data_IF_974297880067
#
_entry.id   IF_974297880067
#
_cell.length_a   1.000
_cell.length_b   1.000
_cell.length_c   1.000
_cell.angle_alpha   90.00
_cell.angle_beta   90.00
_cell.angle_gamma   90.00
#
_symmetry.space_group_name_H-M   'P 1'
#
loop_
_entity.id
_entity.type
_entity.pdbx_description
1 polymer ?
#
# COMPACT_ATOMS: atom_id res chain seq x y z
N UNK A 1 -30.13 -21.49 -21.27
CA UNK A 1 -30.10 -19.89 -20.75
C UNK A 1 -28.58 -19.49 -19.94
N UNK A 2 -27.68 -18.80 -20.61
CA UNK A 2 -26.10 -18.87 -20.11
C UNK A 2 -26.29 -17.69 -18.59
N UNK A 3 -25.97 -18.34 -17.38
CA UNK A 3 -25.41 -17.76 -16.41
C UNK A 3 -24.42 -16.95 -16.75
N UNK A 4 -24.20 -15.19 -17.25
CA UNK A 4 -23.03 -15.02 -17.45
C UNK A 4 -22.32 -14.78 -15.88
N UNK A 5 -21.39 -15.64 -15.64
CA UNK A 5 -20.47 -15.89 -14.93
C UNK A 5 -19.99 -14.46 -14.08
N UNK A 6 -20.36 -13.12 -13.69
CA UNK A 6 -19.57 -12.23 -12.98
C UNK A 6 -18.16 -12.76 -12.75
N UNK A 7 -17.36 -11.92 -13.87
CA UNK A 7 -15.50 -12.32 -12.91
C UNK A 7 -16.29 -11.21 -11.87
N UNK A 8 -15.67 -11.74 -10.68
CA UNK A 8 -15.37 -10.99 -9.29
C UNK A 8 -14.24 -9.91 -9.91
N UNK A 9 -14.78 -8.61 -10.15
CA UNK A 9 -14.09 -7.11 -10.34
C UNK A 9 -13.29 -7.08 -9.24
N UNK A 10 -11.75 -7.94 -8.76
CA UNK A 10 -11.28 -7.59 -7.44
C UNK A 10 -10.56 -6.03 -7.65
N UNK A 11 -11.61 -5.15 -6.86
CA UNK A 11 -11.25 -4.08 -7.10
C UNK A 11 -9.81 -3.77 -5.52
N UNK A 12 -9.11 -2.95 -6.50
CA UNK A 12 -7.70 -2.82 -5.39
C UNK A 12 -8.74 -1.62 -4.98
N UNK A 13 -9.19 -1.10 -3.80
CA UNK A 13 -8.74 -0.07 -2.91
C UNK A 13 -7.88 0.50 -2.78
N UNK A 14 -7.09 2.19 -2.85
CA UNK A 14 -6.26 2.96 -2.01
C UNK A 14 -6.83 3.93 -1.44
N UNK A 15 -6.40 4.32 -0.04
CA UNK A 15 -7.06 5.40 0.14
C UNK A 15 -5.90 6.15 1.30
N UNK A 16 -5.44 6.95 1.28
CA UNK A 16 -4.85 7.98 2.29
C UNK A 16 -5.38 8.34 3.47
N UNK A 17 -4.63 8.10 4.36
CA UNK A 17 -5.22 8.20 5.57
C UNK A 17 -4.88 9.46 6.26
N UNK A 18 -3.20 9.77 6.20
CA UNK A 18 -2.63 10.72 6.61
C UNK A 18 -1.78 10.94 5.23
N UNK A 19 -1.55 12.62 5.12
CA UNK A 19 -0.62 12.91 4.60
C UNK A 19 0.61 13.69 4.50
N UNK A 20 0.45 14.08 5.98
CA UNK A 20 1.39 14.86 6.43
C UNK A 20 3.00 14.15 7.06
N UNK A 21 4.04 14.63 7.10
CA UNK A 21 5.11 14.59 7.65
C UNK A 21 5.65 14.96 8.97
N UNK A 22 6.41 14.75 9.87
CA UNK A 22 6.94 15.35 11.22
C UNK A 22 5.58 15.96 11.69
N UNK A 23 5.28 16.52 11.54
CA UNK A 23 3.71 17.28 12.77
C UNK A 23 2.82 17.26 12.30
N UNK A 24 1.75 16.56 12.86
CA UNK A 24 0.12 16.53 12.71
C UNK A 24 -0.44 18.15 12.59
N UNK A 25 -1.21 18.28 11.60
CA UNK A 25 -1.90 19.79 11.16
C UNK A 25 -3.05 19.36 12.07
N UNK A 26 -4.39 20.28 11.89
CA UNK A 26 -5.50 19.67 12.56
C UNK A 26 -6.11 19.61 11.10
N UNK A 27 -5.62 19.70 9.73
CA UNK A 27 -6.45 19.09 8.41
C UNK A 27 -5.78 18.20 7.68
N UNK A 28 -4.50 17.77 8.18
CA UNK A 28 -3.52 16.90 7.54
C UNK A 28 -3.14 16.02 9.00
N UNK A 29 -3.54 15.14 8.73
CA UNK A 29 -2.70 13.55 9.78
C UNK A 29 -1.42 12.98 8.99
N UNK A 30 -1.15 12.64 10.02
CA UNK A 30 0.53 12.35 9.60
C UNK A 30 0.37 10.91 8.95
N UNK A 31 1.26 10.72 8.17
CA UNK A 31 1.43 9.36 7.27
C UNK A 31 0.81 8.23 7.68
N UNK A 32 -0.33 7.76 6.74
CA UNK A 32 -0.69 6.35 7.21
C UNK A 32 -1.53 6.26 5.67
N UNK A 33 -1.65 5.07 4.96
CA UNK A 33 -2.16 4.90 4.11
C UNK A 33 -2.56 3.35 4.12
N UNK A 34 -4.11 2.98 3.27
CA UNK A 34 -4.54 1.28 3.32
C UNK A 34 -4.78 0.90 2.11
N UNK A 35 -4.87 -0.03 1.80
CA UNK A 35 -4.78 -0.98 0.58
C UNK A 35 -5.51 -1.99 0.77
N UNK A 36 -6.72 -1.43 0.28
CA UNK A 36 -7.95 -2.93 -0.07
C UNK A 36 -8.16 -3.49 -1.00
N UNK A 37 -8.51 -5.03 -0.66
CA UNK A 37 -8.99 -5.64 -1.50
C UNK A 37 -9.82 -7.04 -0.85
N UNK A 38 -10.82 -7.40 -1.60
CA UNK A 38 -12.14 -8.23 -1.38
C UNK A 38 -12.44 -7.82 0.27
N UNK A 39 -12.66 -6.05 0.71
CA UNK A 39 -12.82 -5.80 2.44
C UNK A 39 -12.14 -6.17 3.44
N UNK A 40 -10.86 -6.79 2.85
CA UNK A 40 -9.47 -6.98 4.23
C UNK A 40 -8.45 -5.48 3.60
N UNK A 41 -7.72 -5.35 4.85
CA UNK A 41 -6.91 -4.07 4.24
C UNK A 41 -5.35 -4.43 4.69
N UNK A 42 -4.58 -4.13 4.16
CA UNK A 42 -3.25 -3.64 4.59
C UNK A 42 -3.32 -2.00 5.30
N UNK A 43 -2.25 -2.03 6.23
CA UNK A 43 -2.29 -0.81 6.67
C UNK A 43 -0.61 -0.14 6.32
N UNK A 44 -0.79 1.01 5.53
CA UNK A 44 1.04 1.42 5.09
C UNK A 44 1.36 2.57 5.84
N UNK A 45 2.67 2.35 6.84
CA UNK A 45 2.54 2.84 7.98
C UNK A 45 1.92 3.08 9.09
N UNK A 46 2.01 3.89 10.16
CA UNK A 46 0.27 3.90 11.19
C UNK A 46 0.95 5.49 11.73
N UNK A 47 1.08 6.80 11.84
CA UNK A 47 1.27 7.96 12.37
C UNK A 47 0.20 8.01 13.19
N UNK A 48 0.44 9.33 14.25
CA UNK A 48 -0.75 9.39 15.27
C UNK A 48 -1.80 10.03 14.88
N UNK A 49 -2.70 8.85 15.40
CA UNK A 49 -4.36 9.78 14.86
C UNK A 49 -5.27 8.27 13.83
N UNK A 50 -4.01 7.28 13.70
CA UNK A 50 -4.51 6.76 12.23
C UNK A 50 -5.80 5.90 12.60
N UNK A 51 -5.83 5.52 13.45
CA UNK A 51 -7.16 4.99 14.21
C UNK A 51 -8.36 5.70 13.55
N UNK A 52 -8.36 7.45 13.82
CA UNK A 52 -9.27 7.89 13.37
C UNK A 52 -9.78 8.07 12.10
N UNK A 53 -8.24 8.21 11.15
CA UNK A 53 -8.10 8.26 9.89
C UNK A 53 -9.27 6.88 9.40
N UNK A 54 -8.90 5.38 10.00
CA UNK A 54 -9.66 4.45 9.32
C UNK A 54 -11.24 4.71 9.59
N UNK A 55 -11.59 5.19 10.51
CA UNK A 55 -12.79 5.15 10.88
C UNK A 55 -13.38 6.10 10.12
N UNK A 56 -12.88 7.81 9.95
CA UNK A 56 -13.31 8.75 8.92
C UNK A 56 -13.56 8.55 8.21
N UNK A 57 -12.36 7.71 7.33
CA UNK A 57 -12.95 7.01 5.56
C UNK A 57 -13.39 5.74 5.52
N UNK A 58 -13.64 5.03 6.40
CA UNK A 58 -14.44 3.73 6.43
C UNK A 58 -14.28 2.85 5.79
N UNK A 59 -12.39 2.65 6.39
CA UNK A 59 -11.13 1.29 6.17
C UNK A 59 -11.77 0.69 7.95
N UNK A 60 -12.26 -0.41 7.83
CA UNK A 60 -12.21 -0.96 8.78
C UNK A 60 -11.03 -1.71 9.26
N UNK A 61 -11.15 -0.78 10.84
CA UNK A 61 -9.94 -1.55 11.72
C UNK A 61 -9.85 -2.67 11.85
N UNK A 62 -10.98 -3.36 11.95
CA UNK A 62 -11.11 -4.74 12.52
C UNK A 62 -10.46 -5.51 11.45
N UNK A 63 -10.64 -5.09 10.36
CA UNK A 63 -10.28 -5.95 8.59
C UNK A 63 -9.08 -6.28 8.49
N UNK A 64 -8.52 -5.56 9.40
CA UNK A 64 -6.60 -5.48 9.02
C UNK A 64 -6.18 -6.14 8.50
N UNK A 65 -5.32 -6.85 8.17
CA UNK A 65 -5.05 -8.06 7.93
C UNK A 65 -3.15 -8.21 8.20
N UNK A 66 -2.71 -6.70 7.70
CA UNK A 66 -1.37 -6.23 8.11
C UNK A 66 -1.38 -5.33 8.62
N UNK A 67 0.03 -4.76 9.24
CA UNK A 67 0.76 -3.58 9.34
C UNK A 67 1.75 -3.03 8.27
N UNK A 68 2.68 -2.75 7.54
CA UNK A 68 4.10 -2.42 6.84
C UNK A 68 4.09 -0.74 6.74
N UNK A 69 5.05 -1.81 8.04
CA UNK A 69 6.11 0.09 8.38
C UNK A 69 7.14 0.45 7.25
N UNK A 70 7.38 1.53 6.91
CA UNK A 70 8.47 1.68 6.03
C UNK A 70 9.81 2.37 7.17
N UNK A 71 9.50 2.46 7.86
CA UNK A 71 10.41 2.98 9.13
C UNK A 71 10.15 3.28 10.49
N UNK A 72 11.45 3.83 11.12
CA UNK A 72 10.99 4.20 12.89
C UNK A 72 10.57 5.08 13.23
N UNK A 73 10.49 6.69 12.63
CA UNK A 73 10.20 7.68 12.82
C UNK A 73 8.76 7.75 13.41
N UNK A 74 8.64 8.56 14.23
CA UNK A 74 7.37 9.28 15.26
C UNK A 74 6.38 8.77 14.67
N UNK A 75 6.34 9.82 12.99
CA UNK A 75 5.21 10.15 12.47
C UNK A 75 4.92 9.13 11.92
N UNK A 76 5.22 8.10 11.39
CA UNK A 76 5.08 6.72 10.47
C UNK A 76 4.47 5.32 12.09
N UNK A 77 4.96 5.97 12.90
CA UNK A 77 4.94 4.37 14.07
C UNK A 77 4.18 5.04 15.57
N UNK A 78 4.05 6.48 15.64
CA UNK A 78 3.33 6.58 17.17
C UNK A 78 1.57 6.41 16.87
N UNK A 79 1.31 6.07 16.53
CA UNK A 79 -0.21 5.83 16.35
C UNK A 79 -0.66 4.40 16.46
N UNK A 80 0.45 3.53 16.44
CA UNK A 80 0.46 1.95 16.86
C UNK A 80 -0.14 1.44 18.18
N UNK A 81 0.17 1.90 19.02
CA UNK A 81 -0.30 1.98 20.23
C UNK A 81 -1.49 2.13 20.37
N UNK A 82 -1.96 3.06 20.12
CA UNK A 82 -3.74 3.37 19.69
C UNK A 82 -4.20 2.71 18.91
N UNK A 83 -3.58 2.41 17.74
CA UNK A 83 -4.42 1.53 16.83
C UNK A 83 -4.46 -0.47 17.35
N UNK A 84 -3.71 -0.55 18.19
CA UNK A 84 -4.03 -2.14 18.95
C UNK A 84 -4.48 -2.21 20.24
N UNK A 85 -4.49 -1.19 21.09
CA UNK A 85 -5.57 -0.43 21.74
C UNK A 85 -7.49 -0.81 21.20
N UNK A 86 -7.61 -0.04 20.05
CA UNK A 86 -8.66 -0.06 19.42
C UNK A 86 -9.43 -1.14 19.05
N UNK A 87 -8.02 -2.07 18.12
CA UNK A 87 -8.44 -3.42 17.90
C UNK A 87 -9.09 -4.30 18.90
N UNK A 88 -8.08 -4.16 20.20
CA UNK A 88 -8.80 -5.15 21.22
C UNK A 88 -10.27 -4.34 22.10
N UNK A 89 -10.45 -3.23 21.68
CA UNK A 89 -11.59 -2.62 22.10
C UNK A 89 -12.84 -3.58 20.93
N UNK A 90 -12.53 -3.91 19.94
CA UNK A 90 -13.17 -4.06 18.88
C UNK A 90 -13.62 -5.60 19.27
N UNK A 91 -12.93 -6.71 19.86
CA UNK A 91 -13.09 -8.00 20.02
C UNK A 91 -12.45 -8.65 19.35
N UNK A 92 -11.47 -7.72 18.08
CA UNK A 92 -10.68 -8.53 17.49
C UNK A 92 -9.69 -9.77 17.96
N UNK A 93 -10.32 -10.99 17.52
CA UNK A 93 -9.49 -12.42 18.13
C UNK A 93 -8.46 -12.84 16.75
N UNK A 94 -8.33 -12.28 15.67
CA UNK A 94 -7.51 -12.55 14.75
C UNK A 94 -6.48 -12.37 15.19
N UNK A 95 -5.07 -12.86 14.34
CA UNK A 95 -3.70 -12.44 14.79
C UNK A 95 -3.73 -11.11 14.18
N UNK A 96 -2.36 -10.11 14.24
CA UNK A 96 -2.50 -8.54 13.34
C UNK A 96 -0.41 -9.49 13.60
N UNK A 97 -0.06 -9.20 12.04
CA UNK A 97 1.51 -9.04 12.05
C UNK A 97 1.73 -7.58 11.85
N UNK A 98 3.00 -7.16 12.09
CA UNK A 98 3.85 -5.80 12.10
C UNK A 98 4.76 -6.25 11.52
N UNK A 99 5.19 -5.62 9.79
CA UNK A 99 5.68 -5.90 9.51
C UNK A 99 6.76 -4.41 9.15
N UNK A 100 8.01 -4.70 9.25
CA UNK A 100 9.33 -3.65 9.05
C UNK A 100 10.49 -3.72 8.57
N UNK A 101 11.51 -2.64 8.19
CA UNK A 101 12.61 -3.08 8.59
C UNK A 101 13.68 -4.01 9.38
N UNK A 102 15.05 -4.09 9.07
CA UNK A 102 15.32 -4.34 10.16
C UNK A 102 15.75 -3.83 11.63
N UNK A 103 15.47 -4.24 12.77
CA UNK A 103 15.72 -3.26 13.78
C UNK A 103 13.93 -3.39 14.08
N UNK A 104 13.30 -4.33 14.00
CA UNK A 104 12.06 -4.08 14.73
C UNK A 104 11.72 -4.29 15.70
N UNK A 105 12.93 -4.93 16.62
CA UNK A 105 12.59 -5.60 17.99
C UNK A 105 12.43 -4.62 19.60
N UNK A 106 13.35 -3.67 19.22
CA UNK A 106 12.99 -2.34 20.39
C UNK A 106 11.73 -1.69 19.97
N UNK A 107 11.44 -1.24 18.87
CA UNK A 107 10.22 -0.67 18.72
C UNK A 107 8.80 -1.79 19.04
N UNK A 108 9.34 -2.86 18.72
CA UNK A 108 8.03 -3.55 19.05
C UNK A 108 7.91 -3.46 20.77
N UNK A 109 8.96 -3.75 21.54
CA UNK A 109 9.20 -3.61 22.69
C UNK A 109 8.17 -2.37 23.33
N UNK A 110 8.71 -0.98 22.56
CA UNK A 110 8.10 0.04 23.27
C UNK A 110 7.16 -0.09 22.67
N UNK A 111 6.28 -0.23 22.01
CA UNK A 111 4.86 -0.27 21.19
C UNK A 111 3.87 -1.33 22.28
N UNK A 112 4.58 -2.17 22.65
CA UNK A 112 3.78 -3.21 23.47
C UNK A 112 3.58 -2.65 25.03
N UNK A 113 4.47 -1.83 25.77
CA UNK A 113 4.91 -1.32 26.87
C UNK A 113 4.05 -0.49 26.69
N UNK A 114 3.54 0.47 25.86
CA UNK A 114 2.23 1.41 25.90
C UNK A 114 1.06 0.96 25.88
N UNK A 115 0.65 -0.16 24.85
CA UNK A 115 -0.55 -0.97 24.02
C UNK A 115 -0.97 -1.46 25.38
N UNK A 116 0.00 -1.88 26.24
CA UNK A 116 -0.36 -3.21 26.95
C UNK A 116 -0.52 -4.54 26.30
N UNK A 117 -1.17 -5.79 27.41
CA UNK A 117 -1.54 -6.70 26.88
C UNK A 117 -2.72 -6.61 26.02
N UNK A 118 -2.36 -7.57 24.74
CA UNK A 118 -3.76 -7.49 23.76
C UNK A 118 -4.62 -8.35 23.81
N UNK A 119 -6.04 -8.69 23.62
CA UNK A 119 -7.11 -9.99 23.46
C UNK A 119 -6.49 -11.09 22.79
N UNK A 120 -6.00 -10.32 21.24
CA UNK A 120 -5.68 -10.88 20.27
C UNK A 120 -3.81 -11.04 20.01
N UNK A 121 -3.61 -12.01 19.20
CA UNK A 121 -1.85 -12.21 19.19
C UNK A 121 -1.71 -11.05 18.47
N UNK A 122 -0.46 -10.37 18.47
CA UNK A 122 0.08 -9.21 17.84
C UNK A 122 1.64 -9.81 17.22
N UNK A 123 1.64 -9.67 16.62
CA UNK A 123 3.24 -10.20 15.90
C UNK A 123 4.03 -9.28 15.47
N UNK A 124 5.13 -9.51 15.64
CA UNK A 124 6.15 -8.59 14.80
C UNK A 124 7.60 -9.35 13.78
N UNK A 125 7.45 -8.36 12.93
CA UNK A 125 8.61 -9.44 11.94
C UNK A 125 9.41 -8.62 10.99
N UNK A 126 10.71 -8.22 10.75
CA UNK A 126 11.40 -8.04 10.08
C UNK A 126 11.07 -8.29 8.55
N UNK A 127 11.34 -8.01 7.68
CA UNK A 127 11.49 -8.48 6.18
C UNK A 127 12.59 -8.42 5.33
N UNK A 128 12.79 -9.04 4.46
CA UNK A 128 13.83 -9.22 3.95
C UNK A 128 13.63 -9.46 2.00
N UNK A 129 12.31 -10.02 1.99
CA UNK A 129 12.51 -10.53 0.57
C UNK A 129 11.01 -10.27 0.51
N UNK A 130 10.16 -10.79 -0.95
CA UNK A 130 8.62 -11.10 -1.20
C UNK A 130 7.84 -11.78 0.05
N UNK A 131 7.00 -11.49 -0.05
CA UNK A 131 5.46 -12.09 0.82
C UNK A 131 4.65 -11.84 0.98
N UNK A 132 3.73 -12.99 0.82
CA UNK A 132 1.97 -12.65 0.58
C UNK A 132 1.26 -12.29 1.89
N UNK A 133 0.17 -11.21 1.57
CA UNK A 133 -0.78 -11.25 2.62
C UNK A 133 -2.02 -11.31 2.24
N UNK A 134 -2.82 -11.69 2.36
CA UNK A 134 -4.32 -12.56 1.88
C UNK A 134 -3.78 -12.87 0.04
N UNK A 135 -4.23 -11.81 -0.65
CA UNK A 135 -4.11 -12.36 -2.27
C UNK A 135 -2.95 -11.23 -3.14
N UNK A 136 -2.29 -9.65 -2.19
CA UNK A 136 -1.69 -8.94 -2.15
C UNK A 136 -0.04 -9.99 -2.10
N UNK A 137 0.85 -10.16 -3.00
CA UNK A 137 1.97 -9.98 -3.06
C UNK A 137 2.78 -8.82 -2.76
N UNK A 138 3.58 -8.81 -1.74
CA UNK A 138 4.59 -7.46 -1.78
C UNK A 138 5.85 -7.54 -1.11
N UNK A 139 6.68 -6.66 -2.02
CA UNK A 139 8.23 -6.55 -2.54
C UNK A 139 8.18 -5.48 -1.56
N UNK A 140 9.16 -5.76 -0.32
CA UNK A 140 9.85 -4.55 -0.12
C UNK A 140 11.33 -3.58 -1.02
N UNK A 141 11.39 -2.62 -1.02
CA UNK A 141 11.88 -1.86 -1.99
C UNK A 141 12.77 -0.81 -0.78
N UNK A 142 14.45 -0.95 -1.06
CA UNK A 142 15.50 -0.20 -0.66
C UNK A 142 15.22 1.67 -0.64
N UNK A 143 14.70 2.49 0.33
CA UNK A 143 14.68 3.79 -0.06
C UNK A 143 15.97 4.57 0.82
N UNK A 144 15.88 5.80 -0.12
CA UNK A 144 16.82 6.43 0.25
C UNK A 144 16.97 7.38 1.04
N UNK A 145 16.75 7.63 2.26
CA UNK A 145 16.69 7.85 3.28
C UNK A 145 17.79 8.21 4.50
N UNK A 146 17.75 8.78 5.52
CA UNK A 146 18.75 8.97 6.65
C UNK A 146 18.86 8.16 7.88
N UNK A 147 17.56 7.31 7.61
CA UNK A 147 17.89 5.37 8.36
C UNK A 147 17.08 4.73 7.71
N UNK A 148 17.85 3.56 8.11
CA UNK A 148 17.06 2.33 6.98
C UNK A 148 15.37 2.77 6.78
N UNK A 149 15.02 2.19 5.47
CA UNK A 149 14.19 2.83 5.04
C UNK A 149 13.41 2.27 3.59
N UNK A 150 12.34 1.72 3.64
CA UNK A 150 12.27 1.02 2.58
C UNK A 150 10.44 1.03 2.18
N UNK A 151 10.12 1.32 1.00
CA UNK A 151 8.76 1.08 0.13
C UNK A 151 8.34 -0.21 -0.33
N UNK A 152 7.19 0.44 -0.41
CA UNK A 152 6.49 -1.33 -0.57
C UNK A 152 5.81 -1.69 -1.72
N UNK A 153 6.10 -2.36 -2.65
CA UNK A 153 5.24 -2.85 -3.81
C UNK A 153 4.15 -3.78 -3.55
N UNK A 154 2.98 -3.52 -3.66
CA UNK A 154 1.94 -4.09 -3.40
C UNK A 154 1.57 -4.82 -5.03
N UNK A 155 1.47 -5.63 -5.24
CA UNK A 155 1.22 -6.22 -6.31
C UNK A 155 -0.05 -7.14 -6.03
N UNK A 156 -1.41 -7.17 -6.78
CA UNK A 156 -2.51 -7.86 -6.75
C UNK A 156 -2.54 -8.87 -8.37
N UNK A 157 -2.32 -10.12 -7.76
CA UNK A 157 -1.48 -10.68 -9.20
C UNK A 157 -3.10 -11.19 -9.96
N UNK A 158 -3.50 -11.37 -11.21
CA UNK A 158 -4.23 -11.65 -12.12
C UNK A 158 -4.18 -12.91 -13.01
N UNK A 159 -5.17 -14.07 -12.22
CA UNK A 159 -5.44 -15.34 -12.80
C UNK A 159 -5.40 -15.26 -14.39
N UNK A 160 -5.09 -16.03 -15.32
CA UNK A 160 -5.34 -16.12 -16.69
C UNK A 160 -6.79 -16.48 -17.24
N UNK A 161 -7.24 -16.43 -17.93
CA UNK A 161 -8.79 -16.45 -18.74
C UNK A 161 -9.31 -18.25 -18.31
N UNK A 162 -10.46 -18.72 -17.49
CA UNK A 162 -10.41 -19.80 -17.31
C UNK A 162 -10.96 -20.60 -19.02
N UNK A 163 -11.03 -21.35 -19.00
CA UNK A 163 -11.30 -22.10 -20.21
C UNK A 163 -12.43 -23.33 -19.88
N UNK A 164 -13.51 -22.87 -19.96
CA UNK A 164 -14.57 -23.86 -20.26
C UNK A 164 -14.51 -25.00 -20.92
N UNK A 165 -14.11 -24.94 -22.04
CA UNK A 165 -14.06 -26.13 -23.12
C UNK A 165 -13.22 -27.32 -22.24
N UNK A 166 -11.39 -26.56 -21.62
CA UNK A 166 -10.92 -27.45 -21.64
C UNK A 166 -11.03 -28.07 -20.30
N UNK A 167 -11.84 -27.08 -19.32
CA UNK A 167 -12.35 -27.99 -18.01
C UNK A 167 -13.29 -29.18 -18.22
N UNK A 168 -14.45 -29.00 -19.40
CA UNK A 168 -15.27 -29.99 -19.68
C UNK A 168 -14.87 -30.66 -20.13
N UNK A 169 -13.84 -31.23 -20.70
CA UNK A 169 -13.20 -31.93 -21.97
C UNK A 169 -12.00 -32.71 -21.23
N UNK A 170 -11.93 -32.03 -19.81
CA UNK A 170 -11.03 -32.60 -19.03
C UNK A 170 -11.96 -33.66 -17.88
N UNK A 171 -12.99 -33.37 -17.83
CA UNK A 171 -14.15 -33.98 -17.06
C UNK A 171 -14.24 -33.50 -15.30
N UNK A 172 -13.88 -32.25 -15.47
CA UNK A 172 -13.53 -31.47 -14.01
C UNK A 172 -15.23 -31.29 -13.79
N UNK A 173 -15.64 -31.26 -12.81
CA UNK A 173 -17.15 -31.01 -12.02
C UNK A 173 -16.92 -30.03 -12.21
N UNK A 174 -18.16 -29.11 -12.11
CA UNK A 174 -18.70 -27.53 -12.11
C UNK A 174 -18.42 -27.31 -10.86
N UNK A 175 -18.42 -27.41 -10.11
CA UNK A 175 -18.67 -27.36 -8.52
C UNK A 175 -17.29 -26.83 -8.11
N UNK A 176 -16.25 -27.20 -9.09
CA UNK A 176 -14.74 -27.23 -8.84
C UNK A 176 -14.00 -26.10 -10.01
N UNK A 177 -15.08 -25.64 -10.84
CA UNK A 177 -14.44 -24.15 -11.39
C UNK A 177 -14.23 -22.95 -10.66
N UNK A 178 -15.17 -22.61 -10.19
CA UNK A 178 -14.59 -21.67 -8.73
C UNK A 178 -13.52 -21.86 -8.14
N UNK A 179 -13.25 -22.64 -7.69
CA UNK A 179 -11.99 -22.88 -7.48
C UNK A 179 -10.58 -22.81 -7.95
N UNK A 180 -10.90 -23.62 -9.32
CA UNK A 180 -9.86 -23.79 -10.08
C UNK A 180 -9.34 -21.86 -10.74
N UNK A 181 -10.26 -21.57 -10.96
CA UNK A 181 -10.54 -19.89 -11.57
C UNK A 181 -9.49 -19.32 -10.23
N UNK A 182 -9.89 -19.18 -9.16
CA UNK A 182 -9.23 -18.64 -8.11
C UNK A 182 -7.33 -19.10 -8.13
N UNK A 183 -7.08 -20.22 -8.75
CA UNK A 183 -5.88 -20.51 -9.10
C UNK A 183 -5.50 -21.38 -7.90
N UNK A 184 -6.47 -22.24 -7.26
CA UNK A 184 -6.17 -23.00 -6.24
C UNK A 184 -6.72 -24.59 -6.73
N UNK A 185 -5.59 -25.65 -6.44
CA UNK A 185 -5.81 -26.85 -7.01
C UNK A 185 -7.00 -27.60 -6.18
N UNK A 186 -7.73 -28.41 -6.79
CA UNK A 186 -9.08 -28.98 -5.58
C UNK A 186 -9.36 -30.41 -6.63
N UNK A 187 -9.70 -31.57 -5.86
CA UNK A 187 -10.08 -33.00 -6.25
C UNK A 187 -8.76 -33.72 -7.04
N UNK A 188 -7.58 -33.12 -7.07
CA UNK A 188 -6.84 -33.68 -8.12
C UNK A 188 -6.53 -33.05 -9.02
N UNK A 189 -7.35 -31.57 -8.97
CA UNK A 189 -6.64 -30.62 -10.59
C UNK A 189 -6.09 -29.80 -10.34
N UNK A 190 -5.33 -29.61 -11.53
CA UNK A 190 -4.44 -27.97 -10.91
C UNK A 190 -5.13 -27.16 -11.95
N UNK A 191 -4.93 -25.74 -11.47
CA UNK A 191 -5.37 -24.42 -12.24
C UNK A 191 -5.18 -24.19 -14.07
N UNK A 192 -3.71 -24.97 -13.80
CA UNK A 192 -2.82 -24.64 -14.91
C UNK A 192 -3.61 -25.16 -16.36
N UNK A 193 -4.53 -25.80 -16.34
CA UNK A 193 -5.40 -27.37 -16.66
C UNK A 193 -6.49 -26.56 -17.77
N UNK A 194 -6.86 -25.35 -16.63
CA UNK A 194 -8.19 -24.76 -17.64
C UNK A 194 -7.77 -23.02 -17.24
N UNK A 195 -6.51 -22.76 -16.84
CA UNK A 195 -6.37 -20.94 -16.96
C UNK A 195 -5.48 -21.11 -17.88
N UNK A 196 -5.78 -19.84 -18.35
CA UNK A 196 -4.50 -19.33 -19.82
C UNK A 196 -3.27 -18.88 -18.97
N UNK A 197 -2.56 -17.83 -19.41
CA UNK A 197 -1.31 -17.29 -19.44
C UNK A 197 -2.20 -16.44 -18.01
N UNK A 198 -0.72 -16.21 -17.71
CA UNK A 198 -1.32 -15.19 -16.08
C UNK A 198 -1.47 -13.54 -17.30
N UNK A 199 -2.52 -12.98 -16.38
CA UNK A 199 -2.78 -11.40 -17.13
C UNK A 199 -2.33 -10.51 -16.73
N UNK A 200 -1.78 -9.50 -16.60
CA UNK A 200 -1.76 -8.29 -15.94
C UNK A 200 -2.60 -7.81 -14.69
N UNK A 201 -1.57 -8.10 -13.84
CA UNK A 201 -2.24 -7.67 -12.33
C UNK A 201 -2.34 -5.92 -12.34
N UNK A 202 -2.72 -5.47 -11.26
CA UNK A 202 -2.67 -4.03 -10.57
C UNK A 202 -1.68 -4.07 -9.70
N UNK A 203 -0.60 -2.98 -9.60
CA UNK A 203 0.43 -2.98 -9.22
C UNK A 203 0.31 -1.26 -8.05
N UNK A 204 0.28 -1.23 -7.04
CA UNK A 204 0.64 -0.17 -6.17
C UNK A 204 1.79 0.12 -5.67
N UNK A 205 2.74 1.52 -5.26
CA UNK A 205 3.69 1.86 -4.87
C UNK A 205 3.43 2.79 -3.95
N UNK A 206 4.07 2.34 -2.37
CA UNK A 206 4.20 3.45 -1.94
C UNK A 206 5.75 3.24 -1.07
N UNK A 207 5.85 4.92 -1.23
CA UNK A 207 7.24 5.04 -0.66
C UNK A 207 7.49 6.72 -0.30
N UNK A 208 7.43 6.59 0.85
CA UNK A 208 7.71 7.46 1.86
C UNK A 208 9.15 7.91 2.42
N UNK A 209 9.00 8.88 3.24
CA UNK A 209 10.66 9.37 3.13
C UNK A 209 11.99 8.84 2.10
N UNK A 210 11.94 9.45 1.67
CA UNK A 210 12.54 9.45 0.20
C UNK A 210 13.38 10.14 -0.63
N UNK A 211 14.45 10.16 -1.09
CA UNK A 211 15.38 10.68 -2.33
C UNK A 211 15.04 10.09 -3.40
N UNK A 212 14.22 10.53 -4.29
CA UNK A 212 14.74 9.56 -5.62
C UNK A 212 15.93 8.51 -6.06
N UNK A 213 15.53 7.74 -6.44
CA UNK A 213 16.89 6.78 -6.14
C UNK A 213 16.45 5.42 -7.68
N UNK A 214 17.25 4.57 -7.90
CA UNK A 214 17.10 4.09 -8.59
C UNK A 214 16.15 2.58 -8.63
N UNK A 215 16.68 2.39 -7.47
CA UNK A 215 15.67 0.58 -6.91
C UNK A 215 14.06 1.35 -7.32
N UNK A 216 13.89 2.28 -6.33
CA UNK A 216 12.49 2.69 -6.37
C UNK A 216 11.95 3.42 -7.65
N UNK A 217 12.52 3.88 -8.63
CA UNK A 217 12.22 3.85 -10.13
C UNK A 217 11.78 2.88 -11.08
N UNK A 218 13.29 1.58 -10.70
CA UNK A 218 12.62 0.10 -11.22
C UNK A 218 11.42 -0.24 -10.62
N UNK A 219 10.89 -0.35 -8.98
CA UNK A 219 10.26 -0.96 -8.56
C UNK A 219 8.59 0.15 -9.05
N UNK A 220 8.67 1.25 -9.43
CA UNK A 220 7.44 2.20 -10.03
C UNK A 220 7.56 1.55 -11.33
N UNK A 221 8.26 0.86 -11.85
CA UNK A 221 7.79 0.70 -13.82
C UNK A 221 6.65 0.06 -13.65
N UNK A 222 6.09 1.09 -14.40
CA UNK A 222 4.54 0.63 -15.23
C UNK A 222 3.72 0.19 -13.92
N UNK A 223 3.77 0.88 -12.72
CA UNK A 223 2.69 0.92 -11.62
C UNK A 223 1.68 1.78 -12.06
N UNK A 224 0.51 1.05 -11.70
CA UNK A 224 -1.03 1.68 -11.76
C UNK A 224 -1.22 3.04 -11.05
N UNK A 225 -0.52 2.68 -9.74
CA UNK A 225 -0.22 3.89 -8.74
C UNK A 225 0.62 4.07 -8.04
N UNK A 226 1.61 5.06 -7.90
CA UNK A 226 2.79 5.48 -6.97
C UNK A 226 2.35 6.48 -6.17
N UNK A 227 2.47 5.95 -4.98
CA UNK A 227 2.34 7.38 -3.49
C UNK A 227 4.04 7.43 -3.16
N UNK A 228 4.38 8.76 -3.34
CA UNK A 228 5.54 9.00 -3.22
C UNK A 228 5.71 10.19 -2.22
N UNK A 229 6.72 10.17 -1.55
CA UNK A 229 7.14 11.63 -1.12
C UNK A 229 7.33 12.51 -1.16
N UNK A 230 6.65 14.20 -1.04
CA UNK A 230 6.88 15.07 -1.57
C UNK A 230 7.11 16.27 -0.38
N UNK A 231 7.72 15.71 0.15
CA UNK A 231 8.09 16.96 1.79
C UNK A 231 7.65 18.42 0.91
N UNK A 232 8.92 18.75 0.04
CA UNK A 232 9.03 19.92 0.16
C UNK A 232 8.17 19.98 -1.40
N UNK A 233 7.23 21.37 -1.78
CA UNK A 233 6.75 21.57 -2.61
C UNK A 233 7.71 21.85 -3.74
N UNK A 234 8.48 22.84 -3.64
CA UNK A 234 9.31 23.75 -4.70
C UNK A 234 10.84 23.35 -4.62
N UNK A 235 11.20 23.90 -5.68
CA UNK A 235 12.66 23.47 -5.62
C UNK A 235 13.92 23.77 -4.83
N UNK A 236 13.32 25.37 -4.64
CA UNK A 236 14.20 26.08 -3.13
C UNK A 236 14.26 25.57 -2.08
N UNK A 237 13.80 24.45 -1.85
CA UNK A 237 14.00 23.51 -0.65
C UNK A 237 15.06 22.41 -1.37
N UNK A 238 15.87 22.46 -2.72
CA UNK A 238 16.00 21.38 -2.75
C UNK A 238 17.39 20.96 -1.75
N UNK A 239 18.16 22.01 -1.54
CA UNK A 239 18.93 21.95 -0.26
C UNK A 239 18.53 21.17 0.83
N UNK A 240 16.99 21.33 1.39
CA UNK A 240 16.76 20.65 2.50
C UNK A 240 16.33 19.35 2.05
N UNK A 241 15.53 19.19 0.94
CA UNK A 241 15.23 17.70 0.51
C UNK A 241 16.71 16.77 0.59
N UNK A 242 17.71 17.18 -0.06
CA UNK A 242 18.68 16.62 -0.06
C UNK A 242 19.36 16.41 1.35
N UNK A 243 19.32 17.22 2.54
CA UNK A 243 20.02 17.15 3.77
C UNK A 243 19.19 16.19 4.53
N UNK A 244 17.86 16.36 4.67
CA UNK A 244 17.10 15.49 5.11
C UNK A 244 16.44 13.88 4.85
N UNK A 245 17.06 13.76 3.35
CA UNK A 245 16.51 12.56 2.86
C UNK A 245 15.28 12.58 2.15
N UNK A 246 14.50 13.70 1.58
CA UNK A 246 12.89 13.92 1.35
C UNK A 246 12.99 14.07 0.11
N UNK A 247 11.89 14.53 -1.05
CA UNK A 247 11.97 15.10 -2.24
C UNK A 247 11.30 16.22 -2.06
N UNK A 248 11.66 16.87 -3.66
CA UNK A 248 10.86 18.11 -4.48
C UNK A 248 9.49 17.20 -4.87
N UNK A 249 8.32 18.16 -5.33
CA UNK A 249 7.70 18.11 -5.91
C UNK A 249 8.21 17.53 -7.32
N UNK A 250 8.59 18.23 -8.21
CA UNK A 250 9.58 18.40 -9.19
C UNK A 250 9.50 16.37 -9.71
N UNK A 251 11.20 16.55 -8.64
CA UNK A 251 11.92 15.40 -8.49
C UNK A 251 11.36 14.31 -8.70
N UNK A 252 9.78 14.24 -7.86
CA UNK A 252 8.94 13.27 -7.43
C UNK A 252 8.28 12.96 -9.18
N UNK A 253 7.74 14.19 -9.54
CA UNK A 253 7.56 14.15 -11.17
C UNK A 253 8.08 13.16 -12.18
N UNK A 254 9.27 14.28 -11.88
CA UNK A 254 10.22 13.01 -13.14
C UNK A 254 10.58 12.18 -12.95
N UNK A 255 10.57 11.31 -11.58
CA UNK A 255 10.06 10.12 -11.68
C UNK A 255 9.28 9.37 -12.01
N UNK A 256 8.17 9.43 -11.38
CA UNK A 256 7.09 8.71 -11.60
C UNK A 256 7.04 9.28 -13.24
N UNK A 257 7.47 10.25 -14.41
CA UNK A 257 7.61 10.37 -15.54
C UNK A 257 8.65 8.99 -16.34
N UNK A 258 9.87 9.38 -15.56
CA UNK A 258 10.62 7.92 -16.25
C UNK A 258 10.15 6.76 -15.77
N UNK A 259 9.46 6.31 -14.82
CA UNK A 259 9.15 4.71 -14.89
C UNK A 259 7.59 4.81 -15.18
N UNK A 260 7.30 5.28 -16.05
CA UNK A 260 5.66 5.67 -16.42
C UNK A 260 4.66 4.90 -15.90
N UNK A 261 4.96 5.78 -14.72
CA UNK A 261 3.51 5.46 -13.90
C UNK A 261 2.07 5.79 -14.67
N UNK A 262 1.09 5.20 -14.22
CA UNK A 262 -0.44 5.36 -15.19
C UNK A 262 -0.88 6.51 -13.75
N UNK A 263 -0.72 6.40 -12.49
CA UNK A 263 -1.49 7.68 -11.64
C UNK A 263 0.05 8.21 -10.77
N UNK A 264 0.28 9.08 -10.31
CA UNK A 264 1.25 9.81 -9.67
C UNK A 264 0.17 10.51 -7.97
N UNK A 265 0.23 10.30 -6.72
CA UNK A 265 -0.09 10.39 -5.66
C UNK A 265 1.39 10.97 -5.00
N UNK A 266 1.46 12.96 -4.62
CA UNK A 266 2.03 13.30 -3.88
C UNK A 266 1.80 13.24 -2.53
N UNK A 267 2.27 12.74 -1.49
CA UNK A 267 2.19 12.59 -0.34
C UNK A 267 3.25 12.89 0.62
N UNK A 268 2.87 12.97 2.08
CA UNK A 268 4.17 13.33 3.11
C UNK A 268 4.61 14.60 2.97
N UNK A 269 3.54 15.51 2.92
CA UNK A 269 4.21 16.85 3.33
C UNK A 269 4.37 17.56 4.04
N UNK A 270 5.74 18.26 4.38
CA UNK A 270 6.51 19.33 5.29
C UNK A 270 4.59 20.36 5.74
N UNK A 271 4.63 19.99 7.26
CA UNK A 271 4.25 21.43 7.95
C UNK A 271 3.96 22.52 7.29
N UNK A 272 5.27 22.93 6.60
CA UNK A 272 5.26 24.57 6.22
C UNK A 272 4.75 24.50 4.99
N UNK A 273 4.28 23.46 4.28
CA UNK A 273 3.56 23.42 2.93
C UNK A 273 2.09 23.38 3.20
N UNK A 274 1.56 24.76 3.17
CA UNK A 274 -0.01 24.83 3.61
C UNK A 274 -0.66 24.80 1.93
N UNK A 275 -0.21 25.49 1.10
CA UNK A 275 -0.55 25.48 -0.57
C UNK A 275 0.29 23.95 -1.16
N UNK A 276 -0.50 23.35 -1.35
CA UNK A 276 -0.26 22.51 -2.56
C UNK A 276 -0.03 22.17 -3.89
N UNK A 277 -0.50 23.90 -4.50
CA UNK A 277 -0.55 23.92 -5.69
C UNK A 277 0.61 23.93 -6.68
N UNK A 278 1.61 25.03 -6.00
CA UNK A 278 2.87 25.06 -6.84
C UNK A 278 3.53 23.79 -7.08
N UNK A 279 3.69 22.94 -5.76
CA UNK A 279 4.19 21.58 -5.70
C UNK A 279 3.50 20.50 -6.70
N UNK A 280 2.11 20.68 -6.93
CA UNK A 280 1.72 20.02 -7.93
C UNK A 280 1.92 20.10 -9.28
N UNK A 281 1.97 21.54 -9.41
CA UNK A 281 2.11 22.35 -10.94
C UNK A 281 3.83 21.86 -11.17
N UNK A 282 4.41 21.79 -10.62
CA UNK A 282 5.69 21.01 -10.67
C UNK A 282 6.11 20.10 -11.02
N UNK A 283 5.10 19.15 -10.10
CA UNK A 283 5.25 17.54 -10.69
C UNK A 283 4.51 17.66 -12.13
N UNK A 284 3.21 18.01 -12.33
CA UNK A 284 2.78 17.88 -13.71
C UNK A 284 2.97 18.10 -14.68
N UNK A 285 4.71 19.28 -14.62
CA UNK A 285 5.10 19.44 -15.51
C UNK A 285 5.81 18.11 -16.39
N UNK A 286 6.26 17.32 -15.70
CA UNK A 286 6.93 15.83 -15.97
C UNK A 286 5.91 14.58 -16.09
N UNK A 287 4.88 14.86 -15.29
CA UNK A 287 3.83 13.38 -15.04
C UNK A 287 2.57 14.36 -15.42
N UNK A 288 1.65 14.72 -15.72
CA UNK A 288 0.55 15.32 -15.62
C UNK A 288 -1.00 14.73 -15.44
N UNK A 289 -0.48 13.57 -15.11
CA UNK A 289 -1.20 12.38 -13.56
C UNK A 289 -1.09 12.22 -12.49
N UNK A 290 -0.36 13.68 -12.34
CA UNK A 290 0.28 13.65 -10.27
C UNK A 290 -1.21 14.49 -10.14
N UNK A 291 -1.17 13.91 -8.88
CA UNK A 291 -2.69 14.23 -7.92
C UNK A 291 -1.81 14.84 -6.33
N UNK A 292 -2.21 16.06 -6.33
CA UNK A 292 -2.07 16.06 -4.72
C UNK A 292 -2.54 15.63 -3.76
N UNK A 293 -2.13 14.32 -3.27
CA UNK A 293 -2.55 13.83 -2.01
C UNK A 293 -3.08 14.86 -0.56
N UNK A 294 -4.48 14.17 -0.42
CA UNK A 294 -5.02 14.50 1.10
C UNK A 294 -5.27 13.67 1.91
N UNK A 295 -5.94 13.50 3.18
CA UNK A 295 -6.28 12.50 3.51
C UNK A 295 -8.00 12.72 3.28
N UNK A 296 -8.21 11.16 2.97
CA UNK A 296 -9.61 10.81 2.15
C UNK A 296 -8.99 10.56 1.02
N UNK A 297 -8.52 10.68 0.52
CA UNK A 297 -8.04 10.30 -1.26
C UNK A 297 -7.95 8.96 -0.80
N UNK A 298 -9.30 8.68 -2.04
CA UNK A 298 -9.54 7.23 -2.39
C UNK A 298 -9.45 7.06 -3.62
N UNK A 299 -9.26 6.03 -4.57
CA UNK A 299 -9.44 5.35 -5.68
C UNK A 299 -9.19 4.25 -5.34
N UNK A 300 -10.38 3.58 -6.66
CA UNK A 300 -10.47 2.29 -6.56
C UNK A 300 -9.56 1.95 -8.08
N UNK A 301 -8.55 1.15 -7.84
CA UNK A 301 -8.10 0.24 -9.81
C UNK A 301 -8.82 -1.01 -9.42
N UNK A 302 -9.15 -0.99 -10.96
CA UNK A 302 -9.72 -2.03 -12.00
C UNK A 302 -8.49 -2.90 -12.86
N UNK A 303 -9.01 -3.98 -13.12
CA UNK A 303 -8.11 -4.55 -13.96
C UNK A 303 -8.17 -4.27 -15.47
N UNK A 304 -7.43 -4.13 -16.20
CA UNK A 304 -7.77 -3.94 -17.55
C UNK A 304 -9.23 -4.42 -18.16
N UNK A 305 -9.62 -3.99 -18.51
CA UNK A 305 -10.41 -4.65 -19.63
C UNK A 305 -9.98 -5.14 -20.91
N UNK A 306 -10.17 -6.21 -21.21
CA UNK A 306 -9.72 -7.21 -22.21
C UNK A 306 -10.41 -7.30 -23.48
#
# INVERSE_FOLDING_TARGET
MGECWKEVNSLLKVTLLGTGGTQPLPERALAAAAVTVGGRSVLLDCGEGTQVGLRRYGVSAYRLSAVLLTHYHGDHILGLPGLLQTLGSLNRTEPLTIYGPHGIEPVAQAVMALAGAQPYPVRWQAIDGTFAVDTLKITPVPLKHRVPCQGYVLDLPRAGKFDAARAKAAGIPLEYWSVLQRGESIGGFAPEQVLGAPRRGLKVVYATDTRPCPALQAAAESADLLCMDATYAEDVDLPKAKLYGHSTCREVGALAAAAHVRRLWLTHYSAAVIDTAPGLDAARAACPQAVAGYDGLTEDLEFDKV
#
